data_IF_594417530646
#
_entry.id   IF_594417530646
#
_cell.length_a   1.000
_cell.length_b   1.000
_cell.length_c   1.000
_cell.angle_alpha   90.00
_cell.angle_beta   90.00
_cell.angle_gamma   90.00
#
_symmetry.space_group_name_H-M   'P 1'
#
loop_
_entity.id
_entity.type
_entity.pdbx_description
1 polymer ?
#
# COMPACT_ATOMS: atom_id res chain seq x y z
N UNK A 1 26.49 -16.72 -6.02
CA UNK A 1 25.91 -16.57 -4.38
C UNK A 1 25.71 -15.14 -4.47
N UNK A 2 25.12 -14.62 -3.59
CA UNK A 2 24.90 -13.52 -3.01
C UNK A 2 26.03 -13.01 -1.85
N UNK A 3 26.58 -12.06 -1.94
CA UNK A 3 27.64 -11.80 -0.17
C UNK A 3 26.78 -11.72 0.67
N UNK A 4 27.29 -11.66 1.91
CA UNK A 4 26.08 -11.93 3.08
C UNK A 4 25.81 -10.50 3.26
N UNK A 5 26.54 -9.30 2.87
CA UNK A 5 26.20 -8.03 3.27
C UNK A 5 24.79 -7.62 2.20
N UNK A 6 24.80 -8.17 0.98
CA UNK A 6 24.01 -8.26 0.25
C UNK A 6 22.47 -9.12 0.82
N UNK A 7 23.17 -10.05 1.33
CA UNK A 7 21.72 -10.84 1.93
C UNK A 7 21.01 -10.11 3.13
N UNK A 8 21.85 -9.89 3.98
CA UNK A 8 21.39 -9.07 5.38
C UNK A 8 20.30 -7.69 4.85
N UNK A 9 21.10 -6.99 3.83
CA UNK A 9 20.19 -5.85 3.40
C UNK A 9 18.79 -6.09 2.56
N UNK A 10 18.68 -6.87 1.82
CA UNK A 10 17.35 -7.32 1.22
C UNK A 10 16.43 -8.26 2.57
N UNK A 11 17.38 -8.91 3.16
CA UNK A 11 16.40 -9.19 4.45
C UNK A 11 15.84 -7.95 5.38
N UNK A 12 16.68 -7.24 5.41
CA UNK A 12 16.48 -5.73 6.41
C UNK A 12 15.02 -5.15 4.91
N UNK A 13 15.31 -5.26 3.90
CA UNK A 13 13.96 -3.74 3.17
C UNK A 13 13.03 -5.37 3.32
N UNK A 14 12.91 -6.13 3.59
CA UNK A 14 11.63 -7.18 3.27
C UNK A 14 11.21 -6.59 4.96
N UNK A 15 11.91 -6.96 5.99
CA UNK A 15 11.13 -6.73 7.43
C UNK A 15 11.03 -4.91 7.56
N UNK A 16 12.06 -4.12 6.74
CA UNK A 16 11.01 -2.45 6.90
C UNK A 16 9.64 -2.23 6.02
N UNK A 17 9.58 -3.46 4.88
CA UNK A 17 8.59 -3.13 4.05
C UNK A 17 6.84 -3.94 4.15
N UNK A 18 7.66 -5.43 5.24
CA UNK A 18 6.12 -6.03 5.12
C UNK A 18 6.00 -6.12 6.60
N UNK A 19 5.35 -4.48 6.93
CA UNK A 19 4.10 -4.56 8.26
C UNK A 19 3.21 -4.88 8.16
N UNK A 20 2.42 -5.06 9.47
CA UNK A 20 0.90 -5.46 9.80
C UNK A 20 0.39 -4.07 9.55
N UNK A 21 -1.35 -3.91 9.11
CA UNK A 21 -1.48 -2.86 9.40
C UNK A 21 -3.28 -2.93 9.17
N UNK A 22 -4.16 -2.60 9.54
CA UNK A 22 -5.76 -2.87 9.65
C UNK A 22 -6.10 -1.75 8.61
N UNK A 23 -6.88 -2.10 7.82
CA UNK A 23 -7.69 -1.20 6.82
C UNK A 23 -6.35 -0.32 5.58
N UNK A 24 -6.88 1.03 5.42
CA UNK A 24 -6.19 2.08 4.47
C UNK A 24 -5.29 2.32 5.38
N UNK A 25 -4.01 2.49 5.67
CA UNK A 25 -2.80 3.06 5.82
C UNK A 25 -2.58 4.81 6.07
N UNK A 26 -3.54 5.48 5.19
CA UNK A 26 -3.11 7.07 5.54
C UNK A 26 -4.77 7.21 6.09
N UNK A 27 -5.80 6.66 6.18
CA UNK A 27 -7.01 6.93 7.36
C UNK A 27 -6.61 6.64 8.61
N UNK A 28 -5.81 5.35 8.65
CA UNK A 28 -5.28 4.88 9.88
C UNK A 28 -4.10 6.15 10.87
N UNK A 29 -3.48 5.86 10.00
CA UNK A 29 -2.43 7.79 10.09
C UNK A 29 -3.06 8.70 10.32
N UNK A 30 -4.44 9.15 10.19
CA UNK A 30 -5.13 10.53 10.40
C UNK A 30 -5.61 10.20 11.66
N UNK A 31 -5.78 8.36 12.15
CA UNK A 31 -7.16 8.69 13.39
C UNK A 31 -5.91 8.20 14.77
N UNK A 32 -4.20 7.71 14.36
CA UNK A 32 -3.16 7.84 15.25
C UNK A 32 -2.72 9.42 15.54
N UNK A 33 -2.36 10.12 14.63
CA UNK A 33 -2.56 11.67 15.08
C UNK A 33 -3.66 12.51 15.83
N UNK A 34 -4.80 11.71 15.37
CA UNK A 34 -5.50 12.12 16.32
C UNK A 34 -6.28 11.37 17.71
N UNK A 35 -5.57 10.38 17.91
CA UNK A 35 -4.93 10.13 18.92
C UNK A 35 -4.32 10.49 19.76
N UNK A 36 -3.24 10.71 19.33
CA UNK A 36 -2.05 11.56 19.67
C UNK A 36 -2.68 12.56 20.40
N UNK A 37 -3.16 13.56 18.87
CA UNK A 37 -3.34 14.82 19.80
C UNK A 37 -4.76 14.87 20.95
N UNK A 38 -5.70 13.68 20.73
CA UNK A 38 -6.52 13.76 22.15
C UNK A 38 -5.23 13.79 23.65
N UNK A 39 -4.32 12.67 23.50
CA UNK A 39 -3.57 12.35 24.87
C UNK A 39 -2.49 13.83 24.87
N UNK A 40 -2.17 14.60 23.99
CA UNK A 40 -1.51 15.76 24.06
C UNK A 40 -2.15 17.05 24.42
N UNK A 41 -3.79 16.84 24.75
CA UNK A 41 -4.56 17.80 24.78
C UNK A 41 -5.12 17.54 26.48
N UNK A 42 -5.37 16.46 26.85
CA UNK A 42 -5.62 15.90 28.19
C UNK A 42 -7.10 15.47 27.65
N UNK A 43 -7.70 15.25 26.70
CA UNK A 43 -9.00 14.58 26.78
C UNK A 43 -9.63 15.17 25.13
N UNK A 44 -11.03 14.71 24.66
CA UNK A 44 -11.47 14.64 23.18
C UNK A 44 -11.82 16.35 23.21
N UNK A 45 -10.85 16.72 21.93
CA UNK A 45 -11.20 18.24 21.69
C UNK A 45 -12.66 18.46 21.56
N UNK A 46 -13.04 19.76 21.45
CA UNK A 46 -14.50 20.05 21.18
C UNK A 46 -14.33 21.36 19.84
N UNK A 47 -13.13 21.13 18.89
CA UNK A 47 -12.96 21.93 17.67
C UNK A 47 -11.76 21.53 17.69
N UNK A 48 -11.89 20.33 16.21
CA UNK A 48 -11.01 20.63 15.51
C UNK A 48 -10.20 20.75 13.72
N UNK A 49 -9.04 21.32 13.73
CA UNK A 49 -8.86 22.09 12.46
C UNK A 49 -7.40 20.93 12.07
N UNK A 50 -7.71 20.02 10.89
CA UNK A 50 -7.18 19.49 10.11
C UNK A 50 -6.38 19.78 8.92
N UNK A 51 -5.00 20.25 8.70
CA UNK A 51 -4.61 20.19 7.93
C UNK A 51 -3.72 19.17 7.24
N UNK A 52 -3.98 19.18 6.31
CA UNK A 52 -3.31 17.71 5.43
C UNK A 52 -2.51 18.08 3.77
N UNK A 53 -1.88 17.38 3.92
CA UNK A 53 -1.22 17.06 2.23
C UNK A 53 -2.41 16.75 1.73
N UNK A 54 -2.31 16.98 0.25
CA UNK A 54 -3.72 16.87 -1.08
C UNK A 54 -2.99 15.48 -1.14
N UNK A 55 -2.30 14.34 -1.40
CA UNK A 55 -2.01 13.15 -1.31
C UNK A 55 -3.15 11.80 0.03
N UNK A 56 -3.20 12.52 1.21
CA UNK A 56 -3.67 12.45 2.47
C UNK A 56 -5.25 12.77 2.24
N UNK A 57 -5.57 14.08 1.15
CA UNK A 57 -6.64 14.39 0.97
C UNK A 57 -7.16 13.23 0.31
N UNK A 58 -6.25 12.72 -0.78
CA UNK A 58 -6.89 12.31 -2.09
C UNK A 58 -6.85 10.38 -1.68
N UNK A 59 -6.44 9.78 -0.76
CA UNK A 59 -6.51 8.84 -0.17
C UNK A 59 -7.19 8.90 0.88
N UNK A 60 -7.85 9.41 1.63
CA UNK A 60 -8.50 9.06 2.74
C UNK A 60 -10.38 9.78 2.10
N UNK A 61 -10.57 10.66 1.45
CA UNK A 61 -11.76 11.19 0.98
C UNK A 61 -12.99 9.97 0.70
N UNK A 62 -12.62 8.89 0.11
CA UNK A 62 -13.80 8.08 -0.25
C UNK A 62 -13.29 7.01 0.12
N UNK A 63 -12.37 6.90 1.13
CA UNK A 63 -12.55 5.14 1.86
C UNK A 63 -13.06 4.99 3.01
N UNK A 64 -13.73 4.09 3.04
CA UNK A 64 -14.51 3.44 4.38
C UNK A 64 -13.03 3.51 5.24
N UNK A 65 -13.63 4.02 6.49
CA UNK A 65 -12.72 3.62 7.72
C UNK A 65 -12.86 2.90 8.64
N UNK A 66 -12.07 1.31 8.81
CA UNK A 66 -12.57 0.06 9.55
C UNK A 66 -13.38 1.01 10.99
N UNK A 67 -14.03 -0.02 11.49
CA UNK A 67 -14.97 -0.13 12.90
C UNK A 67 -15.65 1.29 13.09
N UNK A 68 -15.83 1.93 11.77
CA UNK A 68 -17.02 3.04 12.02
C UNK A 68 -18.19 2.71 11.48
N UNK A 69 -18.61 1.63 11.38
CA UNK A 69 -19.89 1.87 10.63
C UNK A 69 -20.09 2.02 8.93
N UNK A 70 -18.96 1.60 8.27
CA UNK A 70 -18.97 2.33 6.95
C UNK A 70 -18.63 3.63 6.45
N UNK A 71 -18.68 4.57 8.13
CA UNK A 71 -17.91 6.13 7.79
C UNK A 71 -16.52 6.52 6.78
N UNK A 72 -16.92 7.02 6.17
CA UNK A 72 -15.49 7.67 5.20
C UNK A 72 -14.89 9.12 5.27
N UNK A 73 -14.30 9.21 5.10
CA UNK A 73 -13.58 10.80 4.59
C UNK A 73 -12.30 10.29 6.24
N UNK A 74 -11.96 11.94 6.11
CA UNK A 74 -11.17 12.17 7.12
C UNK A 74 -11.78 12.71 8.49
N UNK A 75 -12.85 13.63 8.22
CA UNK A 75 -13.74 13.70 9.61
C UNK A 75 -13.86 12.25 10.15
N UNK A 76 -14.00 11.14 9.77
CA UNK A 76 -14.76 9.74 10.52
C UNK A 76 -13.02 9.23 10.99
N UNK A 77 -11.89 9.14 10.20
CA UNK A 77 -11.09 9.07 10.61
C UNK A 77 -10.26 9.99 12.24
N UNK A 78 -10.69 10.78 12.13
CA UNK A 78 -10.64 11.73 12.94
C UNK A 78 -11.27 11.74 14.32
N UNK A 79 -12.71 11.41 14.38
CA UNK A 79 -13.64 10.93 15.00
C UNK A 79 -13.13 9.80 16.05
N UNK A 80 -13.20 8.81 15.18
CA UNK A 80 -12.56 6.96 15.52
C UNK A 80 -11.31 7.52 16.37
N UNK A 81 -10.32 8.21 16.02
CA UNK A 81 -9.15 8.25 16.63
C UNK A 81 -9.37 9.03 17.98
N UNK A 82 -10.01 10.21 18.31
CA UNK A 82 -10.63 10.55 19.15
C UNK A 82 -11.03 9.91 20.01
N UNK A 83 -12.29 9.51 19.82
CA UNK A 83 -13.57 8.42 20.62
C UNK A 83 -12.58 7.17 21.22
N UNK A 84 -12.13 6.47 20.61
CA UNK A 84 -11.43 5.05 20.94
C UNK A 84 -10.00 4.80 20.04
N UNK A 85 -9.65 5.36 19.70
CA UNK A 85 -8.14 5.24 19.09
C UNK A 85 -6.90 4.68 20.18
N UNK A 86 -6.48 3.56 20.44
CA UNK A 86 -5.00 3.64 21.13
C UNK A 86 -3.74 4.07 20.44
N UNK A 87 -3.66 5.14 20.63
CA UNK A 87 -1.69 5.70 19.99
C UNK A 87 -0.68 5.14 20.40
N UNK A 88 -0.72 3.94 21.52
CA UNK A 88 0.79 2.87 21.27
C UNK A 88 0.55 2.04 20.57
N UNK A 89 -0.80 1.82 19.65
CA UNK A 89 -0.89 0.67 18.72
C UNK A 89 -0.76 0.88 17.37
N UNK A 90 -0.20 2.60 17.20
CA UNK A 90 0.07 2.93 16.20
C UNK A 90 -0.71 2.70 15.06
N UNK A 91 -0.21 1.46 13.67
CA UNK A 91 -1.41 1.17 12.40
C UNK A 91 -2.20 0.85 12.90
N UNK A 92 -2.50 -0.25 13.69
CA UNK A 92 -3.72 -0.72 14.93
C UNK A 92 -4.32 0.16 15.67
N UNK A 93 -4.15 1.57 15.84
CA UNK A 93 -4.96 2.69 16.59
C UNK A 93 -6.64 2.29 16.94
N UNK A 94 -7.17 1.69 15.86
CA UNK A 94 -8.60 1.62 15.92
C UNK A 94 -9.11 -0.14 15.70
N UNK A 95 -7.69 -0.58 16.10
CA UNK A 95 -8.14 -2.46 16.00
C UNK A 95 -9.20 -3.15 17.19
N UNK A 96 -8.94 -2.26 18.88
CA UNK A 96 -10.27 -2.66 19.54
C UNK A 96 -11.26 -1.93 19.85
N UNK A 97 -11.93 -1.18 18.48
CA UNK A 97 -13.19 0.10 18.93
C UNK A 97 -14.00 -0.87 19.22
N UNK A 98 -15.37 -0.75 19.76
CA UNK A 98 -16.64 -1.44 20.08
C UNK A 98 -17.42 -0.70 19.14
N UNK A 99 -18.57 -1.50 19.48
CA UNK A 99 -20.15 -1.13 19.04
C UNK A 99 -20.18 0.09 20.00
N UNK A 100 -20.39 0.29 21.22
CA UNK A 100 -20.55 1.57 21.97
C UNK A 100 -19.94 2.65 21.60
N UNK A 101 -18.57 2.25 20.86
CA UNK A 101 -17.83 3.22 20.38
C UNK A 101 -18.38 3.80 18.94
N UNK A 102 -18.85 3.15 18.24
CA UNK A 102 -19.40 3.33 16.76
C UNK A 102 -20.29 4.03 17.16
N UNK A 103 -21.37 4.26 18.04
CA UNK A 103 -21.88 5.13 18.43
C UNK A 103 -21.62 6.49 19.24
N UNK A 104 -20.91 6.32 19.86
CA UNK A 104 -20.53 7.48 20.60
C UNK A 104 -19.01 8.33 19.57
N UNK A 105 -18.72 7.65 18.35
CA UNK A 105 -18.21 8.78 16.67
C UNK A 105 -19.59 9.40 16.59
N UNK A 106 -20.55 8.87 16.35
CA UNK A 106 -21.44 9.51 15.63
C UNK A 106 -21.98 10.74 16.40
N UNK A 107 -22.06 10.61 17.74
CA UNK A 107 -22.23 11.75 18.84
C UNK A 107 -21.01 12.57 18.92
N UNK A 108 -19.66 12.32 18.53
CA UNK A 108 -18.85 13.53 18.41
C UNK A 108 -18.73 14.14 17.47
N UNK A 109 -18.91 13.44 16.09
CA UNK A 109 -19.11 14.22 14.23
C UNK A 109 -20.04 15.34 14.85
N UNK A 110 -21.58 14.72 15.28
CA UNK A 110 -23.02 15.64 15.31
C UNK A 110 -22.35 16.95 16.18
N UNK A 111 -21.37 16.54 17.24
CA UNK A 111 -21.06 18.08 18.22
C UNK A 111 -19.64 18.64 17.99
N UNK A 112 -18.71 18.14 17.23
CA UNK A 112 -17.80 18.40 17.12
C UNK A 112 -17.38 19.21 15.70
N UNK A 113 -17.00 20.63 15.26
CA UNK A 113 -16.90 20.89 14.41
C UNK A 113 -14.98 20.40 14.22
N UNK A 114 -15.01 20.13 12.78
CA UNK A 114 -13.89 19.12 11.92
C UNK A 114 -13.44 20.39 10.93
N UNK A 115 -12.45 21.18 11.01
CA UNK A 115 -12.40 22.05 9.52
C UNK A 115 -11.04 20.92 9.12
N UNK A 116 -11.79 20.82 7.41
CA UNK A 116 -9.82 20.06 6.95
C UNK A 116 -10.06 21.23 6.06
N UNK A 117 -8.42 21.38 5.88
CA UNK A 117 -7.54 22.54 5.20
C UNK A 117 -6.28 21.41 4.34
N UNK A 118 -6.47 21.87 2.94
CA UNK A 118 -4.71 21.05 2.24
C UNK A 118 -4.07 22.27 1.75
N UNK A 119 -3.06 22.73 2.86
CA UNK A 119 -2.14 23.89 2.11
C UNK A 119 -1.22 23.14 1.17
N UNK A 120 -0.09 23.56 1.04
CA UNK A 120 0.51 23.31 0.36
C UNK A 120 2.08 23.19 1.45
N UNK A 121 2.41 22.22 1.11
CA UNK A 121 3.03 21.40 1.91
C UNK A 121 4.31 20.59 0.70
N UNK A 122 5.95 20.21 1.17
CA UNK A 122 6.62 20.05 0.46
C UNK A 122 6.77 18.30 0.90
N UNK A 123 5.94 18.15 1.47
CA UNK A 123 5.62 16.24 2.11
C UNK A 123 4.71 15.75 1.35
N UNK A 124 4.56 14.47 1.05
CA UNK A 124 3.31 14.00 0.38
C UNK A 124 3.04 13.46 0.98
N UNK A 125 3.17 12.93 2.48
CA UNK A 125 2.39 12.73 3.40
C UNK A 125 2.67 13.75 4.62
N UNK A 126 1.44 14.16 4.79
CA UNK A 126 1.38 15.34 6.07
C UNK A 126 0.27 15.32 6.52
N UNK A 127 -0.07 15.69 7.87
CA UNK A 127 -1.16 15.23 8.49
C UNK A 127 -0.45 16.12 10.06
N UNK A 128 -1.17 17.88 10.05
CA UNK A 128 -1.48 18.65 11.16
C UNK A 128 -2.60 18.50 11.29
N UNK A 129 -2.98 18.18 12.85
CA UNK A 129 -3.95 18.38 13.54
C UNK A 129 -3.62 19.16 14.68
N UNK A 130 -5.06 20.18 15.00
CA UNK A 130 -5.19 21.00 15.86
C UNK A 130 -6.40 20.99 16.81
N UNK A 131 -6.22 21.02 18.38
CA UNK A 131 -6.92 20.76 19.26
C UNK A 131 -7.85 21.88 19.70
N UNK A 132 -8.76 22.00 20.67
CA UNK A 132 -9.13 23.06 21.36
C UNK A 132 -10.43 22.21 22.53
N UNK A 133 -9.91 22.37 23.57
CA UNK A 133 -10.84 21.96 24.71
C UNK A 133 -10.29 22.65 26.20
N UNK A 134 -11.47 23.20 26.49
CA UNK A 134 -11.54 24.22 27.89
C UNK A 134 -10.62 25.32 28.13
N UNK A 135 -10.32 25.75 26.89
CA UNK A 135 -9.12 27.32 26.69
C UNK A 135 -7.97 26.63 26.74
N UNK A 136 -7.57 25.02 26.78
CA UNK A 136 -6.26 24.88 26.42
C UNK A 136 -6.23 24.54 24.89
N UNK A 137 -5.03 24.06 24.14
CA UNK A 137 -4.69 23.81 22.87
C UNK A 137 -3.61 22.78 22.58
N UNK A 138 -3.62 21.78 21.55
CA UNK A 138 -2.89 20.99 21.16
C UNK A 138 -2.20 21.11 19.66
N UNK A 139 -1.14 20.97 19.15
CA UNK A 139 -1.11 20.50 17.74
C UNK A 139 -0.10 18.96 17.60
N UNK A 140 -0.58 18.63 16.92
CA UNK A 140 0.31 16.93 16.79
C UNK A 140 0.18 16.71 14.98
N UNK A 141 1.62 16.86 14.70
CA UNK A 141 2.12 16.65 13.53
C UNK A 141 2.63 15.19 13.06
N UNK A 142 1.95 14.31 12.16
CA UNK A 142 3.02 13.56 11.27
C UNK A 142 3.40 13.35 10.12
N UNK A 143 4.34 13.03 9.66
CA UNK A 143 5.28 13.84 8.52
C UNK A 143 6.30 12.57 8.01
N UNK A 144 5.84 11.86 6.87
CA UNK A 144 6.59 11.45 5.74
C UNK A 144 6.51 9.97 6.02
N UNK A 145 6.09 9.35 7.02
CA UNK A 145 5.75 8.22 7.25
C UNK A 145 4.54 8.44 8.23
N UNK A 146 3.89 7.15 7.89
CA UNK A 146 2.47 6.89 8.79
C UNK A 146 2.65 6.85 10.52
N UNK A 147 3.62 6.87 10.78
CA UNK A 147 4.01 7.12 12.52
C UNK A 147 4.31 7.61 12.87
N UNK A 148 5.45 8.41 12.01
CA UNK A 148 6.13 9.48 12.42
C UNK A 148 5.55 10.51 12.43
N UNK A 149 5.69 10.97 13.87
CA UNK A 149 5.74 12.32 14.87
C UNK A 149 6.59 13.31 14.58
N UNK A 150 6.62 14.40 14.28
CA UNK A 150 7.52 15.16 13.76
C UNK A 150 7.38 16.65 14.74
N UNK A 151 6.07 16.58 15.25
CA UNK A 151 5.67 18.10 15.80
C UNK A 151 4.79 17.67 16.90
N UNK A 152 4.37 18.09 18.49
CA UNK A 152 3.82 18.26 19.66
C UNK A 152 3.96 19.41 20.21
N UNK A 153 2.87 19.91 20.27
CA UNK A 153 2.53 21.04 21.29
C UNK A 153 1.44 21.07 22.01
N UNK A 154 1.65 21.71 23.10
CA UNK A 154 0.47 22.06 24.07
C UNK A 154 0.60 23.32 25.07
N UNK A 155 -0.44 24.23 24.59
CA UNK A 155 -0.45 25.84 25.11
C UNK A 155 0.83 26.66 24.60
N UNK A 156 0.89 25.92 23.48
CA UNK A 156 1.95 26.85 23.04
C UNK A 156 3.71 26.60 24.03
N UNK A 157 3.24 25.20 24.25
CA UNK A 157 4.99 24.60 24.73
C UNK A 157 5.01 23.48 23.80
N UNK A 158 6.34 23.28 22.82
CA UNK A 158 6.67 22.75 22.55
C UNK A 158 7.13 21.09 22.92
N UNK A 159 6.71 20.45 22.63
CA UNK A 159 7.02 19.12 23.26
C UNK A 159 7.98 18.11 22.70
N UNK A 160 7.88 18.16 20.95
CA UNK A 160 8.53 17.83 20.39
C UNK A 160 8.61 18.20 19.07
N UNK A 161 9.80 18.36 18.02
CA UNK A 161 9.97 19.18 16.74
C UNK A 161 11.54 18.31 16.53
N UNK A 162 10.79 18.05 15.39
CA UNK A 162 11.85 17.38 13.75
C UNK A 162 11.54 18.13 13.19
N UNK A 163 12.76 18.43 12.08
CA UNK A 163 12.62 19.21 11.00
C UNK A 163 11.65 18.55 10.07
N UNK A 164 11.24 19.34 9.10
CA UNK A 164 10.11 18.99 8.19
C UNK A 164 10.97 19.05 7.05
N UNK A 165 11.40 18.11 6.31
CA UNK A 165 12.43 17.89 5.44
C UNK A 165 11.13 17.20 4.19
N UNK A 166 11.47 17.60 3.33
CA UNK A 166 10.57 16.61 1.86
C UNK A 166 11.55 15.45 1.69
N UNK A 167 10.80 14.09 2.15
CA UNK A 167 11.66 12.80 1.63
C UNK A 167 12.19 12.70 2.65
N UNK A 168 11.94 12.74 4.06
CA UNK A 168 13.15 12.77 4.94
C UNK A 168 12.70 10.80 5.04
N UNK A 169 13.54 10.27 4.49
CA UNK A 169 13.42 8.88 4.74
C UNK A 169 15.06 8.52 5.49
N UNK A 170 15.13 9.44 6.57
CA UNK A 170 16.29 8.78 7.36
C UNK A 170 15.87 7.97 8.27
N UNK A 171 16.76 7.15 8.14
CA UNK A 171 16.47 5.58 8.46
C UNK A 171 16.26 4.55 7.73
N UNK A 172 16.01 4.56 6.53
CA UNK A 172 15.28 3.76 5.78
C UNK A 172 16.23 2.83 5.17
N UNK A 173 15.77 1.71 4.82
CA UNK A 173 17.00 0.56 4.06
C UNK A 173 17.41 1.28 3.05
N UNK A 174 18.87 1.25 2.31
CA UNK A 174 18.92 1.67 0.81
C UNK A 174 18.23 0.17 -0.04
N UNK A 175 17.42 1.01 -0.62
CA UNK A 175 16.83 0.04 -1.85
C UNK A 175 17.68 0.04 -3.00
N UNK A 176 18.83 1.14 -3.19
CA UNK A 176 19.23 1.75 -4.86
C UNK A 176 20.47 0.36 -4.90
N UNK A 177 20.47 -0.90 -3.98
CA UNK A 177 21.24 -1.89 -3.85
C UNK A 177 20.33 -2.88 -4.78
N UNK A 178 19.11 -2.86 -4.91
CA UNK A 178 17.97 -3.95 -5.70
C UNK A 178 18.13 -3.93 -6.83
N UNK A 179 18.56 -5.27 -7.48
CA UNK A 179 18.27 -5.70 -9.19
C UNK A 179 17.57 -6.81 -9.19
N UNK A 180 17.11 -6.70 -10.79
CA UNK A 180 16.34 -8.19 -10.65
C UNK A 180 17.04 -9.29 -10.79
N UNK A 181 18.31 -9.79 -10.82
CA UNK A 181 19.49 -10.59 -11.37
C UNK A 181 19.16 -11.08 -9.68
N UNK A 182 19.98 -10.12 -8.79
CA UNK A 182 20.31 -10.61 -7.37
C UNK A 182 19.05 -10.98 -6.68
N UNK A 183 17.71 -10.06 -6.93
CA UNK A 183 16.45 -10.55 -6.46
C UNK A 183 16.15 -12.10 -6.26
N UNK A 184 16.40 -12.53 -7.76
CA UNK A 184 16.04 -14.06 -8.35
C UNK A 184 17.25 -14.38 -7.60
N UNK A 185 18.01 -14.78 -7.41
CA UNK A 185 19.64 -15.36 -6.76
C UNK A 185 19.56 -15.42 -5.00
N UNK A 186 18.46 -14.43 -4.45
CA UNK A 186 18.57 -13.93 -3.03
C UNK A 186 16.58 -14.87 -2.78
N UNK A 187 16.03 -14.62 -3.84
CA UNK A 187 14.52 -15.46 -3.21
C UNK A 187 14.97 -17.01 -3.16
N UNK A 188 15.95 -17.74 -4.40
CA UNK A 188 16.49 -19.05 -4.75
C UNK A 188 17.14 -19.55 -3.58
N UNK A 189 18.26 -18.64 -3.17
CA UNK A 189 19.28 -19.29 -1.87
C UNK A 189 18.91 -18.60 -0.43
N UNK A 190 17.86 -17.80 -0.14
CA UNK A 190 17.65 -17.40 1.01
C UNK A 190 17.44 -18.59 2.21
N UNK A 191 18.20 -18.69 3.48
CA UNK A 191 17.73 -19.25 4.54
C UNK A 191 16.10 -19.26 4.75
N UNK A 192 15.26 -20.37 4.72
CA UNK A 192 14.08 -20.13 4.16
C UNK A 192 13.78 -20.06 5.82
N UNK A 193 14.07 -20.02 6.99
CA UNK A 193 13.71 -19.48 8.21
C UNK A 193 14.11 -18.61 8.39
N UNK A 194 14.52 -17.08 7.05
CA UNK A 194 14.84 -15.98 7.77
C UNK A 194 13.57 -15.34 6.90
N UNK A 195 12.68 -16.34 5.88
CA UNK A 195 11.84 -15.41 5.00
C UNK A 195 10.69 -15.74 5.46
N UNK A 196 9.95 -16.83 5.95
CA UNK A 196 8.93 -17.81 6.66
C UNK A 196 8.04 -16.60 7.41
N UNK A 197 8.98 -16.26 8.34
CA UNK A 197 8.07 -15.42 9.48
C UNK A 197 7.39 -14.39 8.99
N UNK A 198 8.27 -13.62 7.32
CA UNK A 198 7.79 -12.34 7.01
C UNK A 198 6.53 -13.09 5.91
N UNK A 199 7.15 -13.40 4.83
CA UNK A 199 6.12 -14.17 4.07
C UNK A 199 4.91 -15.26 4.30
N UNK A 200 5.72 -15.66 5.49
CA UNK A 200 4.16 -16.62 5.79
C UNK A 200 3.28 -16.10 6.38
N UNK A 201 3.34 -14.53 7.40
CA UNK A 201 2.48 -14.14 7.89
C UNK A 201 2.01 -13.31 6.83
N UNK A 202 2.48 -12.73 5.86
CA UNK A 202 2.19 -11.97 4.42
C UNK A 202 0.94 -13.16 3.69
N UNK A 203 1.51 -14.42 3.64
CA UNK A 203 0.51 -15.10 2.80
C UNK A 203 -0.87 -15.37 3.85
N UNK A 204 -0.47 -16.02 5.00
CA UNK A 204 -1.93 -15.69 6.28
C UNK A 204 -2.65 -14.49 6.14
N UNK A 205 -2.56 -13.48 6.10
CA UNK A 205 -3.15 -12.32 6.56
C UNK A 205 -3.72 -12.19 5.33
N UNK A 206 -3.10 -12.19 3.94
CA UNK A 206 -3.81 -11.15 2.84
C UNK A 206 -4.42 -12.18 2.24
N UNK A 207 -4.44 -13.56 2.22
CA UNK A 207 -5.29 -15.00 1.94
C UNK A 207 -6.72 -14.67 2.64
N UNK A 208 -6.18 -14.51 4.10
CA UNK A 208 -7.86 -14.47 4.91
C UNK A 208 -8.73 -13.16 4.38
N UNK A 209 -8.17 -11.88 4.08
CA UNK A 209 -8.93 -11.27 3.76
C UNK A 209 -9.82 -11.31 2.52
N UNK A 210 -8.36 -12.01 1.20
CA UNK A 210 -9.03 -12.50 -0.28
C UNK A 210 -10.14 -13.19 -0.03
N UNK A 211 -10.36 -14.51 1.00
CA UNK A 211 -11.19 -15.47 1.31
C UNK A 211 -12.23 -14.28 1.50
N UNK A 212 -12.22 -13.82 2.79
CA UNK A 212 -14.01 -12.86 3.18
C UNK A 212 -14.55 -11.53 2.15
N UNK A 213 -13.35 -11.36 0.96
CA UNK A 213 -14.03 -10.67 -0.34
C UNK A 213 -14.81 -11.77 -0.94
N UNK A 214 -14.50 -13.09 -1.33
CA UNK A 214 -15.50 -13.72 -2.04
C UNK A 214 -16.30 -14.24 -1.34
N UNK A 215 -16.79 -14.12 -0.06
CA UNK A 215 -17.38 -14.95 1.12
C UNK A 215 -18.50 -13.89 0.93
N UNK A 216 -18.20 -12.81 0.97
CA UNK A 216 -18.99 -12.04 1.19
C UNK A 216 -19.41 -10.60 0.29
N UNK A 217 -20.48 -10.13 0.04
CA UNK A 217 -20.15 -8.77 -0.74
C UNK A 217 -19.60 -7.97 -0.18
N UNK A 218 -18.85 -7.18 -1.02
CA UNK A 218 -18.15 -6.00 -0.76
C UNK A 218 -17.68 -5.08 -2.32
N UNK A 219 -17.87 -3.68 -1.48
CA UNK A 219 -17.92 -2.87 -2.83
C UNK A 219 -18.08 -3.05 -3.90
N UNK A 220 -17.99 -3.37 -4.92
CA UNK A 220 -18.09 -3.78 -6.38
C UNK A 220 -17.67 -5.03 -6.69
N UNK A 221 -17.03 -6.11 -5.82
CA UNK A 221 -17.48 -7.26 -6.19
C UNK A 221 -16.35 -7.68 -7.34
N UNK A 222 -15.72 -7.32 -7.55
CA UNK A 222 -14.50 -7.53 -8.45
C UNK A 222 -14.21 -8.83 -9.03
N UNK A 223 -13.43 -9.50 -7.52
CA UNK A 223 -13.57 -10.74 -7.55
C UNK A 223 -14.44 -11.39 -7.47
N UNK A 224 -15.30 -11.85 -6.96
CA UNK A 224 -16.44 -12.37 -7.74
C UNK A 224 -16.70 -12.17 -9.27
N UNK A 225 -17.08 -11.56 -9.57
CA UNK A 225 -17.63 -11.07 -10.83
C UNK A 225 -16.22 -11.61 -11.93
N UNK A 226 -15.11 -11.63 -11.57
CA UNK A 226 -14.00 -12.05 -12.57
C UNK A 226 -14.00 -14.10 -12.52
N UNK A 227 -14.43 -14.42 -11.50
CA UNK A 227 -14.83 -15.99 -11.37
C UNK A 227 -15.82 -16.11 -11.97
N UNK A 228 -16.81 -15.16 -13.03
CA UNK A 228 -17.75 -16.02 -13.45
C UNK A 228 -17.30 -16.24 -15.14
N UNK A 229 -15.97 -15.62 -15.30
CA UNK A 229 -15.65 -16.20 -16.42
C UNK A 229 -14.91 -17.18 -16.49
N UNK A 230 -14.35 -17.70 -15.47
CA UNK A 230 -13.63 -18.94 -15.74
C UNK A 230 -13.03 -19.84 -13.81
N UNK A 231 -12.51 -20.33 -13.69
CA UNK A 231 -11.84 -21.37 -12.98
C UNK A 231 -10.18 -21.51 -13.13
N UNK A 232 -9.97 -21.40 -14.13
CA UNK A 232 -8.68 -21.16 -14.44
C UNK A 232 -7.70 -20.97 -13.26
N UNK A 233 -6.51 -21.19 -13.06
CA UNK A 233 -5.08 -20.33 -12.45
C UNK A 233 -5.47 -19.44 -12.51
N UNK A 234 -4.95 -19.07 -13.93
CA UNK A 234 -5.03 -17.43 -14.24
C UNK A 234 -6.35 -16.29 -13.45
N UNK A 235 -7.06 -16.94 -13.58
CA UNK A 235 -8.44 -16.30 -13.35
C UNK A 235 -8.64 -16.37 -11.60
N UNK A 236 -8.24 -17.57 -11.10
CA UNK A 236 -7.94 -17.58 -10.02
C UNK A 236 -7.50 -16.62 -9.14
N UNK A 237 -5.77 -16.48 -9.65
CA UNK A 237 -5.27 -15.66 -9.35
C UNK A 237 -5.51 -14.04 -9.39
N UNK A 238 -6.13 -13.68 -10.33
CA UNK A 238 -6.92 -12.57 -10.34
C UNK A 238 -7.58 -11.89 -9.38
N UNK A 239 -8.82 -13.21 -9.32
CA UNK A 239 -10.01 -12.84 -8.70
C UNK A 239 -9.94 -12.32 -7.26
N UNK A 240 -9.03 -13.57 -6.68
CA UNK A 240 -8.50 -13.56 -5.34
C UNK A 240 -7.61 -12.46 -4.55
N UNK A 241 -7.02 -11.85 -5.67
CA UNK A 241 -6.08 -10.39 -5.50
C UNK A 241 -7.53 -9.13 -5.35
N UNK A 242 -7.81 -9.19 -6.12
CA UNK A 242 -9.07 -7.89 -6.01
C UNK A 242 -10.09 -8.23 -5.11
N UNK A 243 -10.84 -9.38 -4.94
CA UNK A 243 -11.32 -10.00 -3.75
C UNK A 243 -10.77 -9.12 -2.57
N UNK A 244 -9.57 -9.51 -1.94
CA UNK A 244 -8.95 -8.86 -1.06
C UNK A 244 -9.05 -7.34 -1.02
N UNK A 245 -8.69 -6.70 -2.27
CA UNK A 245 -9.10 -5.33 -2.18
C UNK A 245 -10.48 -4.98 -1.87
N UNK A 246 -11.33 -5.70 -2.82
CA UNK A 246 -12.77 -5.55 -2.43
C UNK A 246 -13.31 -5.40 -0.81
N UNK A 247 -12.86 -6.09 -0.06
CA UNK A 247 -12.49 -6.33 1.09
C UNK A 247 -12.07 -4.88 1.80
N UNK A 248 -10.90 -5.13 1.54
CA UNK A 248 -10.06 -3.63 2.56
C UNK A 248 -10.43 -2.75 1.99
N UNK A 249 -10.96 -2.13 0.56
CA UNK A 249 -11.56 -0.74 0.36
C UNK A 249 -12.59 -0.91 1.15
N UNK A 250 -13.64 -1.41 1.30
CA UNK A 250 -14.74 -1.43 1.81
C UNK A 250 -15.16 -1.55 3.54
N UNK A 251 -14.20 -1.24 4.05
CA UNK A 251 -13.87 -1.61 5.61
C UNK A 251 -14.11 -2.41 6.16
N UNK A 252 -13.76 -3.82 5.25
CA UNK A 252 -12.96 -4.80 5.85
C UNK A 252 -12.48 -5.09 7.57
N UNK A 253 -12.38 -5.11 8.57
CA UNK A 253 -11.50 -5.35 9.49
C UNK A 253 -10.15 -6.23 9.94
N UNK A 254 -10.57 -7.05 9.07
CA UNK A 254 -8.90 -7.63 9.44
C UNK A 254 -7.92 -7.65 8.36
N UNK A 255 -6.15 -7.80 9.41
CA UNK A 255 -5.71 -7.12 9.01
C UNK A 255 -4.55 -7.55 7.99
N UNK A 256 -4.03 -7.01 7.25
CA UNK A 256 -3.16 -7.03 6.00
C UNK A 256 -1.50 -7.18 6.37
N UNK A 257 -0.92 -7.75 5.25
CA UNK A 257 0.40 -7.53 5.48
C UNK A 257 0.93 -6.34 4.50
N UNK A 258 1.04 -5.05 4.38
CA UNK A 258 1.50 -4.17 3.32
C UNK A 258 2.83 -4.58 2.82
N UNK A 259 2.83 -3.68 1.29
CA UNK A 259 4.11 -3.84 0.76
C UNK A 259 4.55 -2.22 0.06
N UNK A 260 5.60 -1.61 0.68
CA UNK A 260 5.62 -0.56 -0.02
C UNK A 260 4.72 0.19 0.23
N UNK A 261 4.27 0.55 1.46
CA UNK A 261 3.49 1.51 2.19
C UNK A 261 1.80 0.78 1.75
N UNK A 262 1.75 0.29 1.17
CA UNK A 262 0.26 -0.28 0.93
C UNK A 262 -0.45 -1.54 0.76
N UNK A 263 -1.47 -1.98 1.70
CA UNK A 263 -2.15 -3.44 2.15
C UNK A 263 -2.40 -4.13 0.12
N UNK A 264 -3.03 -2.60 -0.32
CA UNK A 264 -3.07 -3.37 -1.61
C UNK A 264 -1.98 -3.81 -2.43
N UNK A 265 -1.14 -3.05 -2.29
CA UNK A 265 0.34 -3.72 -2.91
C UNK A 265 0.86 -5.15 -2.54
N UNK A 266 0.59 -5.23 -0.82
CA UNK A 266 0.74 -6.55 0.00
C UNK A 266 -0.11 -7.47 -0.76
N UNK A 267 -1.44 -7.19 -0.59
CA UNK A 267 -2.47 -8.42 -1.15
C UNK A 267 -2.40 -8.53 -2.70
N UNK A 268 -1.99 -7.72 -3.64
CA UNK A 268 -1.11 -7.87 -5.19
C UNK A 268 0.02 -8.46 -5.33
N UNK A 269 0.91 -8.31 -4.41
CA UNK A 269 2.20 -9.04 -4.40
C UNK A 269 2.04 -10.57 -4.11
N UNK A 270 1.02 -10.87 -3.21
CA UNK A 270 1.54 -12.15 -2.63
C UNK A 270 0.11 -13.16 -2.85
N UNK A 271 -0.94 -12.53 -2.75
CA UNK A 271 -2.32 -13.48 -3.09
C UNK A 271 -1.87 -14.27 -4.36
N UNK A 272 -2.14 -13.21 -5.49
CA UNK A 272 -2.51 -14.28 -7.08
C UNK A 272 -0.88 -15.42 -6.95
N UNK A 273 0.14 -14.97 -6.64
CA UNK A 273 1.47 -15.82 -6.54
C UNK A 273 0.96 -17.30 -5.54
N UNK A 274 0.61 -17.01 -4.69
CA UNK A 274 0.44 -17.73 -3.71
C UNK A 274 -1.15 -18.86 -4.44
N UNK A 275 -2.09 -18.31 -4.56
CA UNK A 275 -3.39 -18.77 -5.54
C UNK A 275 -2.95 -19.74 -6.43
N UNK A 276 -1.96 -19.39 -7.25
CA UNK A 276 -1.62 -19.87 -8.67
C UNK A 276 -0.66 -21.06 -8.69
N UNK A 277 0.11 -20.79 -7.53
CA UNK A 277 0.79 -22.27 -6.88
C UNK A 277 0.39 -23.02 -6.28
N UNK A 278 -0.72 -23.02 -5.70
CA UNK A 278 -1.82 -23.90 -4.52
C UNK A 278 -2.24 -25.10 -6.07
N UNK A 279 -2.94 -23.82 -6.54
CA UNK A 279 -3.70 -24.55 -8.07
C UNK A 279 -2.58 -25.38 -9.01
N UNK A 280 -1.56 -25.07 -8.91
CA UNK A 280 -0.74 -25.69 -9.99
C UNK A 280 0.28 -26.98 -9.32
N UNK A 281 0.04 -26.78 -7.88
CA UNK A 281 0.35 -28.10 -7.19
C UNK A 281 1.97 -27.77 -6.62
N UNK A 282 2.59 -26.35 -6.39
CA UNK A 282 4.14 -26.00 -6.23
C UNK A 282 4.00 -26.11 -4.59
N UNK A 283 4.90 -26.93 -3.82
CA UNK A 283 4.44 -26.90 -2.29
C UNK A 283 4.92 -25.83 -1.87
N UNK A 284 4.93 -25.25 -0.22
CA UNK A 284 5.06 -24.49 0.08
C UNK A 284 6.37 -23.73 0.26
N UNK A 285 7.19 -24.14 0.51
CA UNK A 285 8.62 -23.62 0.16
C UNK A 285 9.22 -22.96 -1.28
N UNK A 286 8.93 -23.53 -2.22
CA UNK A 286 8.09 -22.81 -3.48
C UNK A 286 7.62 -21.64 -3.72
N UNK A 287 6.20 -21.78 -2.84
CA UNK A 287 5.64 -20.81 -3.03
C UNK A 287 6.09 -19.30 -2.09
N UNK A 288 6.67 -19.51 -1.25
CA UNK A 288 7.03 -18.78 0.05
C UNK A 288 7.89 -18.28 -0.82
N UNK A 289 9.18 -19.01 -1.62
CA UNK A 289 10.33 -18.41 -2.47
C UNK A 289 9.64 -17.61 -3.62
N UNK A 290 8.64 -17.70 -4.54
CA UNK A 290 8.17 -16.73 -5.65
C UNK A 290 7.37 -15.32 -4.57
N UNK A 291 6.70 -15.76 -3.83
CA UNK A 291 6.07 -14.44 -3.23
C UNK A 291 7.13 -13.60 -3.02
N UNK A 292 8.40 -14.00 -2.06
CA UNK A 292 9.45 -13.50 -1.95
C UNK A 292 10.43 -12.55 -3.27
N UNK A 293 10.24 -13.44 -3.80
CA UNK A 293 10.68 -12.73 -5.35
C UNK A 293 9.46 -11.40 -5.70
N UNK A 294 8.27 -12.05 -5.70
CA UNK A 294 7.05 -10.82 -6.05
C UNK A 294 6.97 -9.59 -5.28
N UNK A 295 7.44 -9.85 -4.01
CA UNK A 295 7.46 -8.60 -2.85
C UNK A 295 8.65 -7.41 -3.69
N UNK A 296 9.88 -8.43 -3.49
CA UNK A 296 11.40 -7.94 -3.91
C UNK A 296 10.83 -7.00 -4.97
N UNK A 297 10.96 -7.37 -6.48
CA UNK A 297 10.38 -6.90 -7.65
C UNK A 297 9.31 -5.36 -7.11
N UNK A 298 8.28 -5.97 -6.60
CA UNK A 298 7.39 -5.01 -6.53
C UNK A 298 8.24 -3.71 -5.69
N UNK A 299 9.17 -3.81 -4.82
CA UNK A 299 9.57 -2.75 -4.18
C UNK A 299 10.59 -1.95 -4.80
N UNK A 300 11.58 -2.97 -5.62
CA UNK A 300 12.35 -2.40 -6.04
C UNK A 300 11.62 -1.14 -7.56
N UNK A 301 10.70 -1.81 -8.13
CA UNK A 301 10.30 -0.83 -9.46
C UNK A 301 9.46 0.20 -8.00
N UNK A 302 9.24 0.40 -6.86
CA UNK A 302 8.78 1.42 -6.21
C UNK A 302 9.87 2.21 -5.70
N UNK A 303 10.87 2.20 -5.64
CA UNK A 303 11.73 2.60 -5.10
C UNK A 303 11.92 4.14 -6.06
N UNK A 304 11.97 3.77 -7.30
CA UNK A 304 11.93 5.23 -8.21
C UNK A 304 10.83 5.99 -8.44
N UNK A 305 9.69 5.16 -7.97
CA UNK A 305 8.44 6.15 -8.18
C UNK A 305 8.17 6.65 -6.57
N UNK A 306 8.36 6.19 -5.57
CA UNK A 306 7.96 6.41 -4.47
C UNK A 306 6.74 5.86 -3.64
N UNK A 307 6.45 6.28 -2.61
CA UNK A 307 5.53 5.68 -1.84
C UNK A 307 3.66 5.90 -2.13
N UNK A 308 4.37 7.23 -2.54
CA UNK A 308 2.90 8.10 -2.82
C UNK A 308 3.06 9.34 -4.40
N UNK A 309 2.15 8.74 -5.10
CA UNK A 309 2.32 9.06 -6.72
C UNK A 309 1.00 8.90 -7.36
N UNK A 310 0.97 9.77 -8.19
CA UNK A 310 -0.60 9.50 -9.60
C UNK A 310 0.27 8.10 -10.30
N UNK A 311 1.04 7.55 -9.89
CA UNK A 311 1.21 6.37 -10.89
C UNK A 311 0.77 5.03 -10.01
N UNK A 312 -0.20 4.59 -10.46
CA UNK A 312 -0.87 3.50 -9.34
C UNK A 312 0.45 2.26 -9.01
N UNK A 313 0.53 1.95 -7.42
CA UNK A 313 1.19 0.88 -7.18
C UNK A 313 0.51 -0.64 -7.31
N UNK A 314 -0.76 -0.34 -7.37
CA UNK A 314 -0.96 -1.72 -8.17
C UNK A 314 -0.68 -2.30 -8.97
N UNK A 315 -0.14 -1.62 -10.07
CA UNK A 315 0.78 -1.46 -11.07
C UNK A 315 1.85 -2.90 -10.92
N UNK A 316 2.87 -1.66 -10.05
CA UNK A 316 4.09 -2.53 -9.82
C UNK A 316 3.72 -3.65 -8.86
N UNK A 317 2.91 -3.85 -8.16
CA UNK A 317 2.68 -5.47 -7.18
C UNK A 317 2.43 -5.94 -8.27
N UNK A 318 1.20 -5.83 -9.35
CA UNK A 318 0.61 -6.86 -10.34
C UNK A 318 1.67 -7.22 -11.47
N UNK A 319 2.61 -6.95 -11.32
CA UNK A 319 3.90 -6.60 -12.07
C UNK A 319 4.65 -7.52 -11.45
N UNK A 320 5.03 -7.28 -10.16
CA UNK A 320 6.24 -8.29 -9.26
C UNK A 320 5.57 -9.53 -8.86
N UNK A 321 3.81 -9.85 -8.91
CA UNK A 321 2.78 -10.90 -8.84
C UNK A 321 3.49 -12.14 -9.90
N UNK A 322 3.31 -11.37 -11.24
CA UNK A 322 3.06 -11.46 -12.32
C UNK A 322 4.85 -12.31 -13.35
N UNK A 323 5.82 -11.42 -12.32
CA UNK A 323 7.31 -12.29 -12.31
C UNK A 323 7.71 -13.67 -11.21
N UNK A 324 6.71 -13.34 -9.78
CA UNK A 324 6.22 -14.53 -9.01
C UNK A 324 6.11 -15.99 -9.85
N UNK A 325 4.51 -15.82 -10.49
CA UNK A 325 3.50 -16.76 -11.04
C UNK A 325 4.98 -17.05 -12.48
N UNK A 326 5.29 -15.97 -12.86
CA UNK A 326 6.74 -16.92 -14.17
C UNK A 326 7.96 -18.00 -13.77
N UNK A 327 7.73 -17.18 -12.77
CA UNK A 327 9.32 -17.84 -11.85
C UNK A 327 8.53 -19.65 -11.23
N UNK A 328 7.52 -19.95 -10.86
CA UNK A 328 6.93 -21.19 -10.70
C UNK A 328 6.35 -21.49 -11.55
N UNK A 329 6.05 -21.25 -13.04
CA UNK A 329 6.60 -21.86 -14.11
C UNK A 329 7.59 -22.14 -14.74
N UNK A 330 9.09 -21.50 -13.84
CA UNK A 330 10.39 -22.08 -14.54
C UNK A 330 11.16 -21.65 -15.24
N UNK A 331 10.59 -20.00 -15.41
CA UNK A 331 11.23 -18.81 -15.86
C UNK A 331 12.51 -18.74 -15.13
N UNK A 332 13.58 -18.59 -16.28
CA UNK A 332 14.76 -18.25 -15.72
C UNK A 332 15.30 -16.43 -15.73
N UNK A 333 16.20 -15.86 -15.70
CA UNK A 333 16.41 -14.28 -15.82
C UNK A 333 15.80 -13.70 -17.12
N UNK A 334 15.59 -14.30 -17.90
CA UNK A 334 15.29 -13.91 -18.78
C UNK A 334 13.83 -13.73 -19.29
N UNK A 335 13.09 -14.77 -18.64
CA UNK A 335 12.01 -14.76 -18.60
C UNK A 335 10.86 -14.05 -17.46
N UNK A 336 12.13 -13.77 -16.67
CA UNK A 336 11.65 -12.57 -15.39
C UNK A 336 11.36 -11.50 -16.00
N UNK A 337 12.72 -11.17 -16.75
CA UNK A 337 13.20 -10.14 -17.17
C UNK A 337 11.93 -9.38 -18.09
N UNK A 338 11.62 -10.45 -19.15
CA UNK A 338 10.50 -10.12 -20.31
C UNK A 338 9.76 -10.10 -19.50
N UNK A 339 9.33 -10.64 -18.56
CA UNK A 339 7.39 -10.50 -17.57
C UNK A 339 7.44 -9.08 -17.66
N UNK A 340 8.48 -8.69 -16.63
CA UNK A 340 8.28 -7.44 -16.04
C UNK A 340 8.23 -6.17 -17.02
N UNK A 341 9.35 -6.64 -18.46
CA UNK A 341 9.13 -5.08 -19.20
C UNK A 341 8.12 -5.34 -20.27
N UNK A 342 7.20 -6.29 -21.11
CA UNK A 342 5.91 -6.78 -21.43
C UNK A 342 5.02 -6.02 -20.37
N UNK A 343 4.69 -6.53 -19.25
CA UNK A 343 3.63 -6.19 -18.57
C UNK A 343 3.70 -4.23 -18.08
N UNK A 344 4.88 -3.69 -18.00
CA UNK A 344 5.06 -2.45 -17.89
C UNK A 344 4.97 -1.82 -18.82
N UNK A 345 5.23 -2.55 -19.95
CA UNK A 345 4.49 -1.48 -21.33
C UNK A 345 3.26 -1.25 -21.79
N UNK A 346 2.52 -2.77 -21.43
CA UNK A 346 1.14 -2.59 -21.50
C UNK A 346 0.24 -1.48 -20.37
N UNK A 347 0.95 -1.39 -19.09
CA UNK A 347 0.28 -1.23 -18.15
C UNK A 347 0.45 0.37 -16.98
N UNK A 348 1.95 0.85 -17.75
CA UNK A 348 2.29 2.06 -17.45
C UNK A 348 1.88 3.60 -17.14
N UNK A 349 0.37 3.35 -17.55
CA UNK A 349 -0.52 4.45 -17.99
C UNK A 349 -1.86 4.69 -16.49
N UNK A 350 -2.01 3.70 -16.19
CA UNK A 350 -2.56 3.41 -14.77
C UNK A 350 -2.58 4.65 -13.55
N UNK A 351 -3.74 6.16 -13.57
CA UNK A 351 -3.65 6.30 -12.47
C UNK A 351 -4.13 5.95 -11.04
N UNK A 352 -3.25 6.57 -10.10
CA UNK A 352 -3.84 6.41 -8.75
C UNK A 352 -4.82 7.71 -8.24
N UNK A 353 -5.24 7.81 -8.28
CA UNK A 353 -6.82 8.85 -7.70
C UNK A 353 -7.35 8.41 -6.46
N UNK A 354 -6.37 7.93 -5.66
CA UNK A 354 -7.15 7.42 -4.21
C UNK A 354 -7.60 5.71 -3.82
N UNK A 355 -7.85 5.77 -2.34
CA UNK A 355 -8.07 4.57 -2.27
C UNK A 355 -9.61 4.57 -2.34
N UNK A 356 -10.47 3.29 -3.29
CA UNK A 356 -12.01 3.23 -3.34
C UNK A 356 -11.98 2.15 -3.87
N UNK A 357 -12.88 1.48 -4.06
CA UNK A 357 -13.99 0.41 -4.37
C UNK A 357 -13.15 0.10 -5.75
N UNK A 358 -13.08 1.11 -7.26
CA UNK A 358 -12.27 0.68 -8.48
C UNK A 358 -10.74 0.11 -8.18
N UNK A 359 -10.38 0.07 -7.22
CA UNK A 359 -8.48 -0.35 -6.76
C UNK A 359 -8.88 -1.79 -7.58
N UNK A 360 -9.64 -2.58 -6.33
CA UNK A 360 -9.69 -3.80 -7.28
C UNK A 360 -9.50 -4.01 -8.19
N UNK A 361 -10.63 -3.80 -9.31
CA UNK A 361 -10.31 -3.64 -11.19
C UNK A 361 -8.57 -3.46 -11.37
N UNK A 362 -8.29 -2.25 -10.89
CA UNK A 362 -6.27 -1.99 -10.97
C UNK A 362 -5.89 -2.83 -10.60
N UNK A 363 -6.14 -3.47 -10.00
CA UNK A 363 -5.38 -5.10 -9.08
C UNK A 363 -5.53 -6.09 -10.44
N UNK A 364 -6.69 -6.19 -10.21
CA UNK A 364 -6.77 -7.65 -11.44
C UNK A 364 -6.09 -7.03 -12.73
N UNK A 365 -6.31 -6.26 -13.18
CA UNK A 365 -5.59 -5.41 -14.60
C UNK A 365 -3.92 -5.94 -14.10
N UNK A 366 -3.29 -5.31 -13.59
CA UNK A 366 -2.28 -5.50 -12.99
C UNK A 366 -1.69 -6.83 -13.05
N UNK A 367 -2.38 -8.01 -12.16
CA UNK A 367 -1.69 -9.17 -12.50
C UNK A 367 -2.47 -9.83 -13.90
N UNK A 368 -3.10 -9.40 -14.57
CA UNK A 368 -3.12 -9.67 -15.82
C UNK A 368 -2.01 -9.36 -16.85
N UNK A 369 -1.77 -8.01 -16.60
CA UNK A 369 -0.61 -7.56 -17.13
C UNK A 369 0.77 -8.64 -17.18
N UNK A 370 0.62 -8.83 -15.51
CA UNK A 370 1.82 -9.98 -15.30
C UNK A 370 1.63 -11.11 -15.62
N UNK A 371 1.00 -12.27 -16.06
CA UNK A 371 0.48 -12.85 -16.60
C UNK A 371 0.92 -13.23 -17.92
N UNK A 372 0.11 -11.95 -18.59
CA UNK A 372 0.55 -11.73 -20.35
C UNK A 372 1.73 -11.66 -20.57
N UNK A 373 2.62 -10.83 -19.94
CA UNK A 373 4.01 -10.69 -19.92
C UNK A 373 4.34 -11.95 -20.25
N UNK A 374 4.34 -12.69 -19.31
CA UNK A 374 5.07 -14.08 -19.28
C UNK A 374 4.73 -14.59 -20.59
N UNK A 375 3.26 -15.16 -20.75
CA UNK A 375 2.77 -16.01 -21.86
C UNK A 375 3.58 -15.07 -23.27
N UNK A 376 3.42 -14.04 -23.27
CA UNK A 376 4.21 -13.02 -24.54
C UNK A 376 5.77 -13.82 -24.82
N UNK A 377 6.40 -14.28 -23.56
CA UNK A 377 7.79 -14.34 -23.76
C UNK A 377 7.81 -15.75 -23.97
N UNK A 378 7.03 -16.48 -23.31
CA UNK A 378 7.02 -17.69 -23.98
C UNK A 378 6.55 -18.09 -25.57
N UNK A 379 5.50 -16.92 -25.99
CA UNK A 379 5.86 -17.45 -27.35
C UNK A 379 6.33 -16.42 -28.22
N UNK A 380 7.41 -15.82 -27.85
CA UNK A 380 8.67 -15.82 -28.26
C UNK A 380 8.14 -13.81 -29.16
N UNK A 381 7.07 -13.05 -28.65
CA UNK A 381 6.72 -12.09 -28.68
C UNK A 381 7.20 -11.00 -27.78
N UNK A 382 7.87 -10.63 -27.62
CA UNK A 382 8.60 -9.76 -26.69
C UNK A 382 8.51 -8.08 -27.30
N UNK A 383 8.09 -6.96 -26.15
CA UNK A 383 8.68 -5.79 -26.83
C UNK A 383 10.09 -5.24 -27.03
N UNK A 384 10.31 -4.78 -27.55
CA UNK A 384 11.58 -4.09 -27.89
C UNK A 384 12.27 -2.64 -26.78
N UNK A 385 13.58 -2.80 -27.15
CA UNK A 385 14.31 -1.56 -26.21
C UNK A 385 13.95 -0.33 -27.40
N UNK A 386 13.65 0.53 -26.69
CA UNK A 386 13.00 1.74 -27.62
C UNK A 386 11.63 1.91 -27.85
N UNK A 387 10.62 0.31 -27.76
CA UNK A 387 9.24 0.82 -28.46
C UNK A 387 8.68 1.51 -26.64
N UNK A 388 8.31 2.85 -27.23
CA UNK A 388 7.77 3.98 -26.30
C UNK A 388 9.04 4.16 -25.13
N UNK A 389 8.57 3.78 -23.86
CA UNK A 389 9.50 4.21 -22.65
C UNK A 389 10.42 3.21 -22.38
N UNK A 390 9.92 1.38 -23.05
CA UNK A 390 11.37 0.59 -22.76
C UNK A 390 12.61 1.21 -23.08
N UNK A 391 13.50 0.68 -22.02
CA UNK A 391 15.08 0.93 -21.66
C UNK A 391 15.75 -0.19 -22.73
N UNK A 392 16.93 -0.21 -22.76
CA UNK A 392 18.09 -1.05 -22.96
C UNK A 392 18.14 -2.22 -22.33
N UNK A 393 17.57 -2.22 -21.63
CA UNK A 393 17.27 -3.79 -20.55
C UNK A 393 16.38 -3.84 -19.19
N UNK A 394 16.09 -4.35 -18.61
CA UNK A 394 14.87 -4.39 -17.84
C UNK A 394 15.38 -3.23 -16.13
N UNK A 395 16.42 -3.14 -16.21
CA UNK A 395 16.61 -2.21 -15.17
C UNK A 395 16.60 -0.69 -15.62
N UNK A 396 16.64 -0.56 -16.93
CA UNK A 396 17.19 1.07 -17.27
C UNK A 396 15.19 1.19 -17.63
N UNK A 397 14.22 0.07 -17.85
CA UNK A 397 13.06 0.18 -18.34
C UNK A 397 12.18 0.90 -16.52
N UNK A 398 12.66 0.00 -15.42
CA UNK A 398 12.47 0.58 -14.55
C UNK A 398 12.73 1.77 -13.95
N UNK A 399 13.53 2.03 -14.53
CA UNK A 399 14.33 3.35 -14.15
C UNK A 399 13.51 4.54 -14.96
N UNK A 400 13.09 4.22 -16.02
CA UNK A 400 12.23 5.42 -17.17
C UNK A 400 11.17 4.98 -16.27
N UNK A 401 10.57 4.13 -16.05
CA UNK A 401 9.23 4.35 -15.08
C UNK A 401 8.91 5.23 -13.97
N UNK A 402 10.09 5.14 -13.16
CA UNK A 402 10.20 5.68 -11.80
C UNK A 402 10.27 7.51 -12.31
N UNK A 403 11.33 7.18 -13.54
CA UNK A 403 10.91 8.78 -14.06
C UNK A 403 9.93 9.53 -14.30
N UNK A 404 8.98 8.81 -15.01
CA UNK A 404 7.84 9.27 -15.47
C UNK A 404 6.80 9.28 -14.22
N UNK A 405 6.62 8.14 -12.99
CA UNK A 405 6.23 8.76 -12.52
C UNK A 405 6.56 9.55 -11.21
N UNK A 406 8.08 9.83 -11.00
CA UNK A 406 8.26 10.95 -10.01
C UNK A 406 8.10 12.14 -10.48
N UNK A 407 8.62 12.40 -12.15
CA UNK A 407 8.55 13.41 -12.59
C UNK A 407 7.58 14.12 -13.60
N UNK A 408 7.29 13.05 -14.32
CA UNK A 408 6.08 13.18 -15.70
C UNK A 408 4.75 13.18 -14.99
N UNK A 409 4.17 12.88 -13.92
CA UNK A 409 3.02 12.56 -13.42
C UNK A 409 2.48 13.69 -12.08
N UNK A 410 3.70 14.55 -11.61
CA UNK A 410 3.75 15.46 -11.23
C UNK A 410 1.97 16.38 -11.37
N UNK A 411 2.39 16.78 -12.32
CA UNK A 411 0.75 17.71 -12.76
C UNK A 411 -0.28 16.83 -12.83
N UNK A 412 -0.18 15.50 -13.09
CA UNK A 412 -1.76 14.66 -13.26
C UNK A 412 -2.16 14.16 -11.86
N UNK A 413 -0.95 14.55 -11.13
CA UNK A 413 -1.49 14.10 -9.41
C UNK A 413 -2.57 15.70 -9.29
N UNK A 414 -2.41 16.43 -9.31
CA UNK A 414 -2.37 18.16 -9.32
C UNK A 414 -3.76 17.98 -9.61
N UNK A 415 -4.07 17.33 -11.14
CA UNK A 415 -5.14 17.84 -11.85
C UNK A 415 -6.12 16.88 -10.58
N UNK A 416 -5.72 15.49 -10.70
CA UNK A 416 -6.64 14.86 -9.75
C UNK A 416 -6.85 14.91 -8.42
N UNK A 417 -6.01 16.11 -8.14
CA UNK A 417 -6.68 16.68 -6.43
C UNK A 417 -7.54 17.67 -6.96
N UNK A 418 -7.03 18.47 -7.81
CA UNK A 418 -8.40 19.38 -8.03
C UNK A 418 -9.68 18.76 -8.46
N UNK A 419 -9.83 18.08 -9.48
CA UNK A 419 -11.11 17.22 -9.82
C UNK A 419 -11.79 16.90 -9.22
N UNK A 420 -10.82 16.15 -7.22
CA UNK A 420 -11.55 15.49 -6.28
C UNK A 420 -12.00 16.51 -4.88
N UNK A 421 -11.39 17.86 -5.50
CA UNK A 421 -11.71 18.91 -4.61
C UNK A 421 -12.70 19.85 -5.11
N UNK A 422 -13.50 19.68 -6.33
CA UNK A 422 -14.49 20.97 -6.88
C UNK A 422 -15.57 19.91 -6.54
#
# INVERSE_FOLDING_TARGET
MLNEKTMAAYTAILQEELLLATGCTEPIAVAYCAAKLREVLGGKPEEVLAEVSGNILKNVKSVVVPNTDGRRGIDAAIAVGIVAGDADAELQVIANVTEDDVAAIQGYLDATPIKVACPETPCLLDIFLHGKRDGHTASVRVANNHTNIIYMEKDGAVLLQKPLTANAEDNLQDKSVLNVKDIITFAETVPLETIEPLIGRQIRCNTAIAEEGLRNSWGANIGSTLLLAGDDPETQARAWAAAGSDARMNGCEMPVVICSGSGNQGITASVPVWKYGKLTGADDEKILRAVCLSDLITIHQKTGIGRLSAYCGAVSAGVGAGCGIAWLRGADYDGIAHTLENAVAMISGCICDGAKASCASKIAMGVECGILGYNMYLGGNNFQPGHGIMGTDVEDTIRHVGVLAAQGMRETDRVILKIMTE
#
